data_IF_010133109876
#
_entry.id   IF_010133109876
#
_cell.length_a   1.000
_cell.length_b   1.000
_cell.length_c   1.000
_cell.angle_alpha   90.00
_cell.angle_beta   90.00
_cell.angle_gamma   90.00
#
_symmetry.space_group_name_H-M   'P 1'
#
loop_
_entity.id
_entity.type
_entity.pdbx_description
1 polymer ?
#
# COMPACT_ATOMS: atom_id res chain seq x y z
N UNK A 1 23.66 -6.86 20.69
CA UNK A 1 22.88 -7.03 19.44
C UNK A 1 21.48 -7.27 20.19
N UNK A 2 20.45 -6.29 19.34
CA UNK A 2 19.20 -5.75 19.86
C UNK A 2 18.12 -7.30 19.24
N UNK A 3 17.33 -7.72 19.60
CA UNK A 3 16.63 -8.74 19.44
C UNK A 3 15.40 -8.39 19.15
N UNK A 4 14.54 -8.41 17.58
CA UNK A 4 13.30 -8.58 17.63
C UNK A 4 12.20 -9.45 17.37
N UNK A 5 11.43 -9.92 17.98
CA UNK A 5 10.58 -11.05 17.13
C UNK A 5 9.03 -10.38 16.18
N UNK A 6 9.76 -10.95 15.02
CA UNK A 6 8.49 -10.42 13.85
C UNK A 6 7.48 -11.14 13.27
N UNK A 7 6.01 -11.07 14.14
CA UNK A 7 4.56 -11.92 13.70
C UNK A 7 4.34 -11.56 12.21
N UNK A 8 4.52 -12.49 11.48
CA UNK A 8 3.44 -12.39 10.15
C UNK A 8 2.81 -13.19 9.63
N UNK A 9 2.11 -12.74 8.86
CA UNK A 9 0.89 -14.02 7.83
C UNK A 9 1.74 -14.69 7.32
N UNK A 10 1.14 -16.34 7.75
CA UNK A 10 1.58 -16.91 7.10
C UNK A 10 2.09 -17.04 5.37
N UNK A 11 0.99 -16.82 4.98
CA UNK A 11 1.43 -16.40 3.56
C UNK A 11 1.89 -15.22 2.52
N UNK A 12 2.80 -14.67 3.41
CA UNK A 12 3.24 -13.64 3.42
C UNK A 12 4.28 -13.48 2.17
N UNK A 13 4.86 -14.46 1.82
CA UNK A 13 5.65 -14.91 0.90
C UNK A 13 4.92 -15.26 -0.75
N UNK A 14 3.76 -15.28 -0.78
CA UNK A 14 2.71 -16.39 -1.71
C UNK A 14 2.81 -15.03 -2.87
N UNK A 15 3.59 -15.56 -4.24
CA UNK A 15 3.74 -14.83 -5.24
C UNK A 15 2.45 -14.56 -5.88
N UNK A 16 1.01 -15.65 -5.49
CA UNK A 16 0.08 -15.12 -6.00
C UNK A 16 -0.78 -14.30 -5.94
N UNK A 17 -0.18 -13.73 -4.41
CA UNK A 17 -1.27 -13.09 -3.87
C UNK A 17 -0.40 -11.81 -3.36
N UNK A 18 0.57 -11.30 -4.03
CA UNK A 18 0.88 -9.72 -3.99
C UNK A 18 0.37 -8.69 -2.80
N UNK A 19 1.17 -8.14 -2.00
CA UNK A 19 0.59 -6.95 -1.60
C UNK A 19 1.70 -6.17 -0.68
N UNK A 20 1.01 -4.77 -1.01
CA UNK A 20 1.92 -3.36 -0.28
C UNK A 20 2.55 -3.95 0.78
N UNK A 21 2.04 -4.47 1.42
CA UNK A 21 1.81 -4.73 3.51
C UNK A 21 2.86 -5.81 3.11
N UNK A 22 2.66 -6.90 2.98
CA UNK A 22 3.92 -7.90 2.50
C UNK A 22 5.26 -7.39 2.14
N UNK A 23 4.84 -6.77 1.32
CA UNK A 23 6.40 -6.18 0.81
C UNK A 23 6.99 -5.21 1.34
N UNK A 24 5.79 -4.31 2.50
CA UNK A 24 6.75 -3.18 3.47
C UNK A 24 7.04 -4.21 4.90
N UNK A 25 6.22 -5.68 5.14
CA UNK A 25 7.14 -6.05 6.06
C UNK A 25 8.34 -6.80 5.66
N UNK A 26 8.44 -7.65 4.89
CA UNK A 26 9.97 -8.00 4.10
C UNK A 26 10.74 -6.79 3.71
N UNK A 27 10.70 -5.39 3.64
CA UNK A 27 11.78 -4.42 3.57
C UNK A 27 11.97 -3.95 5.16
N UNK A 28 11.00 -3.95 5.95
CA UNK A 28 11.55 -3.76 7.46
C UNK A 28 12.32 -4.89 7.89
N UNK A 29 12.09 -6.34 8.02
CA UNK A 29 12.30 -7.40 8.33
C UNK A 29 14.20 -6.86 7.84
N UNK A 30 14.57 -7.05 6.48
CA UNK A 30 15.45 -6.78 6.09
C UNK A 30 16.31 -5.19 6.53
N UNK A 31 16.18 -4.33 6.39
CA UNK A 31 16.06 -3.34 6.83
C UNK A 31 16.51 -2.96 8.05
N UNK A 32 15.84 -4.11 9.03
CA UNK A 32 16.06 -3.97 10.67
C UNK A 32 17.46 -4.70 11.03
N UNK A 33 17.35 -5.80 10.18
CA UNK A 33 18.67 -7.08 10.19
C UNK A 33 20.17 -6.41 9.17
N UNK A 34 20.05 -5.50 8.38
CA UNK A 34 21.04 -4.53 8.12
C UNK A 34 21.33 -3.53 8.97
N UNK A 35 20.87 -2.69 10.13
CA UNK A 35 21.11 -2.33 11.00
C UNK A 35 21.40 -2.73 12.35
N UNK A 36 21.83 -4.27 11.96
CA UNK A 36 22.58 -4.72 13.33
C UNK A 36 20.99 -4.95 14.36
N UNK A 37 19.89 -5.44 14.01
CA UNK A 37 18.93 -6.32 14.73
C UNK A 37 18.71 -7.75 14.38
N UNK A 38 19.21 -8.69 15.52
CA UNK A 38 18.80 -9.88 15.14
C UNK A 38 17.07 -10.11 15.20
N UNK A 39 16.79 -10.35 13.59
CA UNK A 39 15.17 -10.43 13.17
C UNK A 39 15.00 -11.81 13.61
N UNK A 40 13.89 -12.15 14.37
CA UNK A 40 13.63 -13.55 14.41
C UNK A 40 11.84 -13.34 13.89
N UNK A 41 11.65 -13.93 12.75
CA UNK A 41 10.39 -14.38 12.33
C UNK A 41 9.35 -15.04 12.49
N UNK A 42 8.16 -14.92 12.61
CA UNK A 42 7.22 -16.13 13.31
C UNK A 42 5.72 -16.13 12.38
N UNK A 43 5.95 -16.94 11.39
CA UNK A 43 4.90 -16.39 10.42
C UNK A 43 3.76 -17.32 10.85
N UNK A 44 2.41 -16.89 10.63
CA UNK A 44 1.52 -17.37 11.46
C UNK A 44 0.50 -17.74 10.13
N UNK A 45 0.10 -18.78 9.99
CA UNK A 45 -0.82 -19.14 9.27
C UNK A 45 -2.14 -19.40 10.24
N UNK A 46 -3.03 -18.88 8.97
CA UNK A 46 -4.54 -18.21 9.15
C UNK A 46 -5.44 -17.46 8.01
N UNK A 47 -6.44 -16.90 7.88
CA UNK A 47 -6.92 -16.27 7.29
C UNK A 47 -6.96 -14.62 8.19
N UNK A 48 -6.57 -13.84 7.61
CA UNK A 48 -6.44 -12.94 8.58
C UNK A 48 -7.11 -11.49 7.97
N UNK A 49 -7.68 -10.97 8.57
CA UNK A 49 -7.98 -10.77 10.00
C UNK A 49 -9.43 -11.41 10.47
N UNK A 50 -9.42 -12.42 9.70
CA UNK A 50 -10.86 -13.34 10.10
C UNK A 50 -9.76 -14.64 10.53
N UNK A 51 -9.35 -14.99 11.68
CA UNK A 51 -8.44 -15.79 12.01
C UNK A 51 -9.45 -17.37 12.60
N UNK A 52 -9.48 -17.99 11.81
CA UNK A 52 -9.64 -19.78 12.85
C UNK A 52 -9.49 -20.06 14.45
N UNK A 53 -9.87 -20.57 15.06
CA UNK A 53 -9.20 -20.98 16.36
C UNK A 53 -7.76 -21.97 16.62
N UNK A 54 -7.20 -22.74 15.64
CA UNK A 54 -6.01 -22.88 15.07
C UNK A 54 -5.17 -21.99 14.71
N UNK A 55 -5.63 -21.06 14.30
CA UNK A 55 -4.85 -19.55 13.60
C UNK A 55 -4.34 -18.93 15.47
N UNK A 56 -5.45 -18.78 16.22
CA UNK A 56 -5.68 -17.98 17.61
C UNK A 56 -4.46 -18.61 18.35
N UNK A 57 -4.73 -19.74 18.43
CA UNK A 57 -4.15 -20.83 19.06
C UNK A 57 -2.86 -20.72 18.96
N UNK A 58 -2.78 -20.82 18.09
CA UNK A 58 -0.75 -20.93 17.00
C UNK A 58 -0.44 -19.55 17.57
N UNK A 59 -0.37 -18.38 17.11
CA UNK A 59 -0.49 -17.32 17.60
C UNK A 59 -0.26 -16.90 19.38
N UNK A 60 -1.04 -17.46 19.85
CA UNK A 60 -1.20 -17.30 21.63
C UNK A 60 0.22 -18.52 22.01
N UNK A 61 0.40 -19.49 21.55
CA UNK A 61 1.49 -20.61 21.64
C UNK A 61 3.08 -19.45 21.38
N UNK A 62 3.00 -18.71 20.19
CA UNK A 62 4.17 -18.16 20.01
C UNK A 62 4.32 -16.94 21.02
N UNK A 63 3.44 -16.52 20.81
CA UNK A 63 3.59 -15.20 22.39
C UNK A 63 3.94 -15.96 24.08
N UNK A 64 3.26 -17.16 24.28
CA UNK A 64 3.58 -17.76 25.21
C UNK A 64 4.88 -18.34 25.47
N UNK A 65 5.74 -18.56 24.38
CA UNK A 65 7.07 -19.03 24.67
C UNK A 65 8.46 -17.76 24.63
N UNK A 66 8.23 -16.56 24.67
CA UNK A 66 8.84 -15.16 24.43
C UNK A 66 9.50 -15.07 26.20
N UNK A 67 10.63 -14.51 26.32
CA UNK A 67 10.65 -14.28 27.42
C UNK A 67 10.39 -12.93 27.88
N UNK A 68 9.77 -12.67 28.96
CA UNK A 68 9.78 -10.98 29.91
C UNK A 68 10.79 -10.50 28.90
N UNK A 69 9.77 -9.05 28.51
CA UNK A 69 10.71 -7.71 28.20
C UNK A 69 11.16 -8.00 26.65
N UNK A 70 10.77 -8.90 26.21
CA UNK A 70 10.84 -9.31 24.66
C UNK A 70 10.23 -8.36 24.17
N UNK A 71 10.94 -8.17 22.70
CA UNK A 71 10.15 -6.84 21.84
C UNK A 71 9.31 -7.54 20.76
N UNK A 72 8.10 -7.42 20.63
CA UNK A 72 7.59 -8.05 19.39
C UNK A 72 7.17 -7.11 18.85
N UNK A 73 7.31 -7.56 17.27
CA UNK A 73 6.44 -6.09 16.10
C UNK A 73 5.32 -7.20 15.47
N UNK A 74 4.40 -6.65 15.25
CA UNK A 74 3.14 -7.60 14.91
C UNK A 74 2.66 -6.73 13.53
N UNK A 75 2.30 -7.61 12.40
CA UNK A 75 1.36 -6.95 11.62
C UNK A 75 0.37 -6.85 12.17
N UNK A 76 -0.20 -5.83 12.05
CA UNK A 76 -2.03 -5.00 11.80
C UNK A 76 -2.57 -5.76 11.85
N UNK A 77 -3.21 -6.57 10.12
CA UNK A 77 -3.53 -7.76 10.39
C UNK A 77 -4.41 -8.75 11.09
N UNK A 78 -3.06 -9.48 12.04
CA UNK A 78 -2.92 -10.65 12.70
C UNK A 78 -3.22 -9.86 14.19
N UNK A 79 -2.06 -8.72 14.48
CA UNK A 79 -2.47 -8.08 16.17
C UNK A 79 -4.14 -7.44 16.16
N UNK A 80 -4.20 -6.53 15.18
CA UNK A 80 -5.86 -6.10 15.01
C UNK A 80 -7.00 -6.87 15.50
N UNK A 81 -7.32 -8.15 14.94
CA UNK A 81 -8.18 -9.20 15.21
C UNK A 81 -8.23 -10.21 16.20
N UNK A 82 -7.21 -10.28 17.00
CA UNK A 82 -7.15 -10.85 18.55
C UNK A 82 -6.93 -10.15 19.93
N UNK A 83 -7.47 -8.95 20.22
CA UNK A 83 -7.01 -8.71 21.86
C UNK A 83 -7.14 -9.31 23.27
N UNK A 84 -7.84 -10.45 22.62
CA UNK A 84 -7.91 -11.57 23.70
C UNK A 84 -6.73 -12.21 24.02
N UNK A 85 -5.58 -12.61 22.75
CA UNK A 85 -4.43 -13.06 22.79
C UNK A 85 -3.50 -12.48 22.85
N UNK A 86 -3.63 -10.79 22.83
CA UNK A 86 -2.34 -9.78 23.46
C UNK A 86 -2.65 -9.87 24.31
N UNK A 87 -3.82 -9.33 25.45
CA UNK A 87 -4.29 -8.97 26.28
C UNK A 87 -3.44 -10.11 27.43
N UNK A 88 -3.42 -11.04 27.85
CA UNK A 88 -2.26 -11.55 28.58
C UNK A 88 -0.75 -11.24 28.40
N UNK A 89 -0.38 -11.06 27.09
CA UNK A 89 0.87 -10.71 27.35
C UNK A 89 1.51 -8.72 26.98
N UNK A 90 0.49 -8.37 27.11
CA UNK A 90 0.60 -6.47 27.34
C UNK A 90 1.52 -6.08 28.26
N UNK A 91 1.59 -6.65 29.38
CA UNK A 91 2.16 -6.36 30.95
C UNK A 91 3.43 -7.21 30.64
N UNK A 92 3.98 -8.28 30.00
CA UNK A 92 5.32 -9.18 29.97
C UNK A 92 5.50 -9.00 28.57
N UNK A 93 5.42 -8.62 27.69
CA UNK A 93 5.99 -8.22 26.12
C UNK A 93 6.24 -6.27 25.63
N UNK A 94 6.97 -6.23 25.03
CA UNK A 94 7.04 -5.08 24.71
C UNK A 94 6.17 -5.10 23.22
N UNK A 95 4.84 -5.57 23.02
CA UNK A 95 4.38 -5.08 21.68
C UNK A 95 4.08 -3.46 20.95
N UNK A 96 4.63 -4.08 19.90
CA UNK A 96 4.25 -3.00 18.70
C UNK A 96 3.88 -3.83 17.28
N UNK A 97 2.37 -2.82 17.10
CA UNK A 97 1.50 -3.06 16.05
C UNK A 97 1.62 -2.64 14.95
N UNK A 98 2.25 -3.07 13.65
CA UNK A 98 2.78 -2.24 12.30
C UNK A 98 1.04 -2.32 11.91
N UNK A 99 0.28 -0.88 11.68
CA UNK A 99 -1.20 -1.06 11.30
C UNK A 99 -0.91 -0.41 9.61
N UNK A 100 -0.81 -1.51 9.02
CA UNK A 100 -1.07 -1.13 7.35
C UNK A 100 -2.57 -0.36 6.84
N UNK A 101 -3.55 -1.26 7.30
CA UNK A 101 -4.93 -0.91 6.92
C UNK A 101 -5.77 -0.99 8.07
N UNK A 102 -6.05 0.03 8.70
CA UNK A 102 -6.97 0.18 10.26
C UNK A 102 -8.52 -0.49 9.62
N UNK A 103 -8.87 -1.27 10.71
CA UNK A 103 -10.03 -2.34 10.75
C UNK A 103 -11.21 -1.50 10.98
N UNK A 104 -10.58 -0.36 11.92
CA UNK A 104 -12.06 0.42 12.27
C UNK A 104 -13.30 -0.07 12.99
N UNK A 105 -13.28 -0.93 13.74
CA UNK A 105 -14.04 -1.75 14.75
C UNK A 105 -13.27 -1.80 16.25
N UNK A 106 -14.35 -1.95 16.80
CA UNK A 106 -13.99 -2.29 18.36
C UNK A 106 -13.38 -3.41 18.96
N UNK A 107 -12.59 -4.24 18.10
CA UNK A 107 -11.82 -5.38 18.36
C UNK A 107 -10.30 -4.39 17.56
N UNK A 108 -9.88 -4.24 16.90
CA UNK A 108 -8.71 -3.08 16.76
C UNK A 108 -8.84 -2.11 17.85
N UNK A 109 -9.04 -1.70 18.10
CA UNK A 109 -9.58 -0.30 19.70
C UNK A 109 -8.81 -0.89 20.45
N UNK A 110 -9.77 -2.14 20.81
CA UNK A 110 -8.93 -3.16 22.16
C UNK A 110 -7.61 -4.00 22.17
N UNK A 111 -7.55 -4.20 20.77
CA UNK A 111 -6.12 -5.17 20.35
C UNK A 111 -4.73 -3.79 20.80
N UNK A 112 -5.04 -2.47 19.95
CA UNK A 112 -4.04 -1.34 19.98
C UNK A 112 -3.83 -0.76 21.05
N UNK A 113 -4.96 -0.95 22.32
CA UNK A 113 -4.80 -0.30 23.45
C UNK A 113 -3.63 -1.51 24.24
N UNK A 114 -3.59 -2.62 23.80
CA UNK A 114 -2.31 -3.76 24.43
C UNK A 114 -1.41 -3.38 24.23
N UNK A 115 -0.67 -2.80 22.98
CA UNK A 115 0.26 -2.49 22.34
C UNK A 115 1.01 -1.45 23.29
N UNK A 116 2.86 -1.69 23.28
CA UNK A 116 3.32 -0.46 23.66
C UNK A 116 3.74 0.97 22.64
N UNK A 117 3.21 0.46 21.51
CA UNK A 117 3.63 1.68 20.72
C UNK A 117 2.67 1.33 19.35
N UNK A 118 2.12 1.88 18.79
CA UNK A 118 1.89 1.71 17.33
C UNK A 118 2.00 2.32 16.29
N UNK A 119 2.74 1.60 14.87
CA UNK A 119 3.29 2.24 13.67
C UNK A 119 2.48 2.27 12.94
N UNK A 120 2.18 3.32 11.90
CA UNK A 120 1.27 3.38 10.87
C UNK A 120 2.09 4.05 9.62
N UNK A 121 1.20 3.72 8.15
CA UNK A 121 2.68 3.45 7.12
C UNK A 121 1.90 5.40 6.90
N UNK A 122 1.17 5.60 7.09
CA UNK A 122 1.22 7.37 6.79
C UNK A 122 0.64 8.35 8.09
N UNK A 123 0.96 9.97 7.83
CA UNK A 123 -0.44 10.50 8.95
C UNK A 123 -1.33 10.88 8.76
N UNK A 124 -1.59 10.37 7.14
CA UNK A 124 -3.42 10.18 7.52
C UNK A 124 -4.00 8.90 8.27
N UNK A 125 -2.87 7.51 8.27
CA UNK A 125 -3.52 6.74 9.03
C UNK A 125 -3.16 7.44 10.50
N UNK A 126 -2.07 7.72 11.12
CA UNK A 126 -2.02 8.12 12.39
C UNK A 126 -2.85 9.15 12.83
N UNK A 127 -3.73 9.69 12.15
CA UNK A 127 -4.73 10.94 12.46
C UNK A 127 -6.12 10.25 12.60
N UNK A 128 -6.00 9.10 11.32
CA UNK A 128 -7.12 8.30 11.42
C UNK A 128 -7.68 7.28 12.82
N UNK A 129 -6.46 6.73 13.15
CA UNK A 129 -6.21 6.07 14.37
C UNK A 129 -6.66 6.85 15.75
N UNK A 130 -5.84 7.82 15.58
CA UNK A 130 -5.85 8.82 16.46
C UNK A 130 -7.78 9.86 17.15
N UNK A 131 -8.24 10.04 15.90
CA UNK A 131 -9.41 10.07 15.59
C UNK A 131 -10.77 9.67 16.19
N UNK A 132 -10.46 8.32 15.70
CA UNK A 132 -11.15 6.85 15.93
C UNK A 132 -11.00 6.13 17.62
N UNK A 133 -9.54 6.39 18.10
CA UNK A 133 -9.52 5.14 18.86
C UNK A 133 -9.18 6.25 20.47
N UNK A 134 -8.99 5.90 21.75
CA UNK A 134 -8.52 7.15 22.73
C UNK A 134 -7.14 6.25 22.67
N UNK A 135 -6.32 6.46 22.46
CA UNK A 135 -4.77 5.83 22.07
C UNK A 135 -3.93 7.88 22.41
N UNK A 136 -2.76 7.54 23.73
CA UNK A 136 -2.36 8.40 23.50
C UNK A 136 -1.54 8.87 22.06
N UNK A 137 -1.40 9.91 21.87
CA UNK A 137 -0.24 10.44 20.52
C UNK A 137 1.08 10.03 20.66
N UNK A 138 1.39 10.12 21.54
CA UNK A 138 3.10 9.88 21.39
C UNK A 138 3.51 8.24 21.48
N UNK A 139 2.11 7.37 21.59
CA UNK A 139 2.68 6.04 20.60
C UNK A 139 2.17 5.86 19.67
N UNK A 140 1.89 6.92 19.05
CA UNK A 140 1.09 6.11 17.33
C UNK A 140 2.12 6.78 16.74
N UNK A 141 3.27 6.32 15.78
CA UNK A 141 4.27 6.64 15.20
C UNK A 141 4.03 6.34 13.73
N UNK A 142 4.62 6.99 12.90
CA UNK A 142 4.80 6.85 11.25
C UNK A 142 6.15 6.89 11.10
N UNK A 143 6.08 5.43 10.04
CA UNK A 143 6.93 5.16 9.58
C UNK A 143 6.65 4.98 7.47
N UNK A 144 6.70 6.09 6.87
CA UNK A 144 6.05 5.81 5.87
C UNK A 144 6.89 4.91 5.15
N UNK A 145 5.88 3.97 4.11
CA UNK A 145 7.24 3.06 3.07
C UNK A 145 8.11 3.64 2.07
N UNK A 146 9.16 3.09 2.20
CA UNK A 146 10.09 3.58 1.33
C UNK A 146 9.67 3.22 0.02
N UNK A 147 10.78 3.49 -1.10
CA UNK A 147 10.48 3.13 -2.59
C UNK A 147 11.94 3.04 -2.70
N UNK A 148 11.94 1.97 -4.07
CA UNK A 148 13.67 1.49 -4.34
C UNK A 148 13.85 2.85 -6.36
N UNK A 149 15.07 3.13 -5.68
CA UNK A 149 15.39 3.86 -6.75
C UNK A 149 15.20 3.18 -8.30
N UNK A 150 14.67 3.60 -9.58
CA UNK A 150 14.43 3.29 -10.70
C UNK A 150 14.68 3.78 -11.92
N UNK A 151 15.22 3.67 -13.06
CA UNK A 151 15.45 4.32 -14.06
C UNK A 151 13.85 4.87 -14.39
N UNK A 152 14.03 5.90 -14.76
CA UNK A 152 12.68 6.96 -15.61
C UNK A 152 12.13 5.44 -16.98
N UNK A 153 10.61 5.84 -16.49
CA UNK A 153 10.21 5.06 -17.33
C UNK A 153 9.96 6.05 -19.04
N UNK A 154 10.18 4.99 -19.80
CA UNK A 154 10.53 6.14 -20.80
C UNK A 154 8.94 6.29 -22.11
N UNK A 155 8.05 5.31 -21.40
CA UNK A 155 6.71 5.14 -21.82
C UNK A 155 6.98 5.26 -23.70
N UNK A 156 5.51 5.86 -24.28
CA UNK A 156 5.12 5.54 -25.79
C UNK A 156 5.96 6.83 -25.78
N UNK A 157 5.51 7.79 -25.10
CA UNK A 157 5.75 9.44 -25.82
C UNK A 157 4.64 10.14 -26.39
N UNK A 158 3.86 8.96 -26.65
CA UNK A 158 2.68 9.72 -26.85
C UNK A 158 1.23 10.10 -25.66
N UNK A 159 1.58 9.58 -24.99
CA UNK A 159 0.67 9.70 -23.19
C UNK A 159 -0.31 8.88 -23.26
N UNK A 160 -0.50 7.55 -24.05
CA UNK A 160 -1.54 6.88 -24.28
C UNK A 160 -1.31 5.59 -23.94
N UNK A 161 -0.25 5.11 -23.33
CA UNK A 161 -0.30 3.61 -22.63
C UNK A 161 -0.35 4.28 -21.02
N UNK A 162 -1.65 3.84 -21.11
CA UNK A 162 -2.17 3.77 -18.91
C UNK A 162 -1.80 2.81 -18.71
N UNK A 163 -1.22 2.94 -17.29
CA UNK A 163 -0.83 1.65 -16.21
C UNK A 163 -1.69 1.63 -14.57
N UNK A 164 -2.68 0.35 -14.60
CA UNK A 164 -3.03 0.34 -12.99
C UNK A 164 -2.28 -0.69 -12.28
N UNK A 165 -1.84 -0.68 -11.18
CA UNK A 165 -1.08 -1.47 -10.53
C UNK A 165 -1.71 -1.56 -9.21
N UNK A 166 -2.77 -2.76 -9.03
CA UNK A 166 -3.59 -3.37 -8.25
C UNK A 166 -3.95 -4.42 -8.00
N UNK A 167 -4.14 -5.07 -6.59
CA UNK A 167 -5.15 -6.43 -6.94
C UNK A 167 -6.62 -5.73 -7.24
N UNK A 168 -6.88 -6.75 -8.36
CA UNK A 168 -8.12 -6.62 -9.14
C UNK A 168 -9.43 -7.18 -8.24
N UNK A 169 -10.00 -6.01 -7.16
CA UNK A 169 -10.85 -6.23 -6.15
C UNK A 169 -11.55 -5.04 -6.07
N UNK A 170 -12.92 -5.13 -5.62
CA UNK A 170 -13.87 -3.73 -5.40
C UNK A 170 -13.70 -2.57 -5.01
N UNK A 171 -12.82 -2.77 -3.80
CA UNK A 171 -12.23 -0.96 -2.97
C UNK A 171 -11.10 -0.63 -4.21
N UNK A 172 -10.06 -1.25 -5.20
CA UNK A 172 -9.22 -0.47 -5.79
C UNK A 172 -9.73 0.00 -7.27
N UNK A 173 -11.72 -0.01 -7.28
CA UNK A 173 -11.98 0.40 -8.17
C UNK A 173 -11.97 0.66 -9.74
N UNK A 174 -11.74 -0.63 -10.26
CA UNK A 174 -11.24 -0.83 -11.44
C UNK A 174 -12.63 -0.83 -12.53
N UNK A 175 -13.78 -0.83 -12.04
CA UNK A 175 -14.36 -0.26 -12.56
C UNK A 175 -15.17 0.87 -12.61
N UNK A 176 -15.02 1.50 -11.57
CA UNK A 176 -15.05 3.35 -11.94
C UNK A 176 -14.17 3.84 -12.70
N UNK A 177 -12.67 3.33 -12.67
CA UNK A 177 -11.73 3.23 -14.05
C UNK A 177 -12.49 2.74 -15.44
N UNK A 178 -13.10 1.63 -15.29
CA UNK A 178 -13.82 1.43 -16.64
C UNK A 178 -14.77 1.88 -17.47
N UNK A 179 -15.45 2.61 -16.39
CA UNK A 179 -16.59 3.20 -16.70
C UNK A 179 -15.84 4.82 -17.34
N UNK A 180 -14.99 5.32 -16.46
CA UNK A 180 -14.67 6.75 -16.98
C UNK A 180 -14.07 6.53 -18.30
N UNK A 181 -13.09 5.18 -18.78
CA UNK A 181 -12.69 5.19 -19.58
C UNK A 181 -12.97 5.27 -20.92
N UNK A 182 -14.41 4.93 -20.66
CA UNK A 182 -15.43 4.55 -21.67
C UNK A 182 -16.26 5.78 -22.17
N UNK A 183 -16.09 6.85 -21.48
CA UNK A 183 -16.50 8.54 -21.87
C UNK A 183 -14.72 9.16 -22.73
N UNK A 184 -14.46 8.63 -22.66
CA UNK A 184 -13.41 9.37 -23.25
C UNK A 184 -12.50 7.87 -24.72
N UNK A 185 -13.18 6.78 -25.01
CA UNK A 185 -13.34 5.61 -26.15
C UNK A 185 -12.66 6.16 -27.32
N UNK A 186 -13.36 7.84 -27.38
CA UNK A 186 -13.04 8.36 -28.68
C UNK A 186 -11.66 9.22 -29.15
N UNK A 187 -11.15 8.76 -28.19
CA UNK A 187 -9.37 8.83 -27.86
C UNK A 187 -8.53 7.87 -28.39
N UNK A 188 -6.89 7.96 -28.30
CA UNK A 188 -6.25 6.79 -28.22
C UNK A 188 -5.51 6.59 -26.95
N UNK A 189 -6.11 5.59 -26.25
CA UNK A 189 -5.20 4.46 -25.20
C UNK A 189 -5.18 3.40 -25.04
N UNK A 190 -4.65 2.57 -24.37
CA UNK A 190 -4.24 1.42 -24.09
C UNK A 190 -4.34 1.27 -22.52
N UNK A 191 -4.76 0.44 -21.46
CA UNK A 191 -4.36 0.32 -20.36
C UNK A 191 -4.36 -0.95 -19.60
N UNK A 192 -3.03 -1.47 -19.09
CA UNK A 192 -2.39 -2.26 -18.48
C UNK A 192 -3.20 -2.47 -17.01
N UNK A 193 -3.95 -3.08 -16.60
CA UNK A 193 -4.36 -3.85 -14.92
C UNK A 193 -3.27 -4.56 -14.75
N UNK A 194 -2.66 -4.63 -14.02
CA UNK A 194 -1.44 -5.11 -13.31
C UNK A 194 -1.24 -5.59 -11.65
N UNK A 195 -2.10 -6.84 -11.35
CA UNK A 195 -2.53 -7.15 -10.28
C UNK A 195 -3.10 -8.66 -9.89
N UNK A 196 -3.11 -9.44 -8.39
CA UNK A 196 -3.93 -10.19 -8.43
C UNK A 196 -5.32 -10.37 -8.62
N UNK A 197 -5.68 -11.37 -9.42
CA UNK A 197 -6.89 -11.27 -10.18
C UNK A 197 -7.70 -12.76 -9.39
N UNK A 198 -7.57 -13.01 -8.49
CA UNK A 198 -7.57 -14.69 -7.03
C UNK A 198 -8.31 -14.20 -6.09
N UNK A 199 -8.11 -12.56 -5.70
CA UNK A 199 -8.56 -12.18 -4.37
C UNK A 199 -10.18 -12.23 -4.38
N UNK A 200 -10.98 -12.06 -5.77
CA UNK A 200 -12.54 -11.59 -5.33
C UNK A 200 -12.71 -11.78 -6.96
N UNK A 201 -12.87 -12.96 -7.59
CA UNK A 201 -12.74 -13.72 -8.42
C UNK A 201 -14.66 -13.02 -8.93
N UNK A 202 -15.32 -12.83 -8.32
CA UNK A 202 -16.88 -12.25 -9.12
C UNK A 202 -16.17 -11.40 -8.96
N UNK A 203 -15.86 -9.98 -8.53
CA UNK A 203 -15.40 -8.73 -9.10
C UNK A 203 -14.66 -9.15 -10.27
N UNK A 204 -13.90 -9.76 -10.62
CA UNK A 204 -13.00 -9.76 -11.73
C UNK A 204 -14.01 -10.40 -12.97
N UNK A 205 -15.09 -10.97 -12.66
CA UNK A 205 -15.88 -11.91 -13.53
C UNK A 205 -16.68 -10.70 -14.33
N UNK A 206 -17.54 -9.84 -12.82
CA UNK A 206 -18.38 -8.55 -13.17
C UNK A 206 -17.37 -7.95 -13.89
N UNK A 207 -16.13 -7.21 -13.84
CA UNK A 207 -15.64 -6.46 -14.45
C UNK A 207 -15.52 -6.79 -15.84
N UNK A 208 -15.07 -8.12 -15.97
CA UNK A 208 -14.75 -8.74 -17.51
C UNK A 208 -15.94 -8.25 -18.54
N UNK A 209 -17.34 -8.69 -17.89
CA UNK A 209 -18.54 -8.22 -18.57
C UNK A 209 -18.26 -6.75 -18.54
N UNK A 210 -18.17 -5.85 -17.94
CA UNK A 210 -18.32 -4.42 -18.00
C UNK A 210 -17.43 -4.20 -19.16
N UNK A 211 -16.12 -4.77 -19.36
CA UNK A 211 -15.13 -4.43 -20.37
C UNK A 211 -15.99 -4.70 -21.55
N UNK A 212 -16.66 -5.66 -21.53
CA UNK A 212 -16.97 -6.55 -23.18
C UNK A 212 -18.10 -5.73 -23.12
N UNK A 213 -19.06 -5.01 -22.43
CA UNK A 213 -20.55 -4.34 -22.30
C UNK A 213 -20.21 -3.20 -22.75
N UNK A 214 -19.05 -2.53 -22.65
CA UNK A 214 -18.69 -1.21 -23.03
C UNK A 214 -17.43 -1.02 -24.33
N UNK A 215 -17.37 -2.61 -24.63
CA UNK A 215 -16.75 -2.39 -26.63
C UNK A 215 -15.37 -2.32 -26.10
N UNK A 216 -14.57 -2.21 -24.69
CA UNK A 216 -13.34 -1.72 -24.24
C UNK A 216 -12.30 -3.33 -24.73
N UNK A 217 -12.75 -4.16 -24.67
CA UNK A 217 -11.87 -5.53 -24.09
C UNK A 217 -10.79 -5.59 -25.31
N UNK A 218 -10.42 -5.24 -26.38
CA UNK A 218 -9.24 -4.64 -26.80
C UNK A 218 -8.47 -3.82 -26.90
N UNK A 219 -8.59 -2.85 -25.69
CA UNK A 219 -8.03 -1.78 -25.02
C UNK A 219 -7.49 -1.84 -23.59
N UNK A 220 -8.44 -2.95 -22.96
CA UNK A 220 -7.95 -2.99 -21.33
C UNK A 220 -7.97 -4.68 -21.44
N UNK A 221 -6.11 -4.68 -20.91
CA UNK A 221 -5.69 -5.89 -20.21
C UNK A 221 -5.62 -5.98 -18.94
N UNK A 222 -6.47 -7.43 -18.26
CA UNK A 222 -6.00 -7.31 -17.08
C UNK A 222 -5.04 -8.63 -17.10
N UNK A 223 -3.46 -7.94 -16.91
CA UNK A 223 -2.38 -9.05 -16.79
C UNK A 223 -2.22 -9.73 -15.76
N UNK A 224 -2.61 -10.21 -15.14
CA UNK A 224 -2.49 -10.57 -13.41
C UNK A 224 -1.43 -10.20 -12.77
N UNK A 225 -0.77 -10.80 -12.06
CA UNK A 225 0.30 -10.06 -10.49
C UNK A 225 1.61 -10.80 -11.29
N UNK A 226 1.99 -9.63 -11.34
CA UNK A 226 3.78 -9.12 -11.84
C UNK A 226 4.51 -8.26 -10.86
N UNK A 227 5.62 -8.85 -10.96
CA UNK A 227 6.83 -8.81 -9.78
C UNK A 227 7.95 -8.69 -10.54
N UNK A 228 9.10 -8.12 -10.00
CA UNK A 228 10.67 -8.12 -10.18
C UNK A 228 10.78 -7.27 -11.71
N UNK A 229 11.08 -7.63 -12.38
CA UNK A 229 11.95 -7.28 -14.16
C UNK A 229 10.18 -7.11 -14.50
N UNK A 230 9.28 -7.76 -14.30
CA UNK A 230 7.85 -8.14 -14.83
C UNK A 230 7.40 -6.87 -14.46
N UNK A 231 7.44 -6.43 -13.62
CA UNK A 231 6.60 -5.17 -13.22
C UNK A 231 7.41 -3.68 -13.89
N UNK A 232 8.75 -4.28 -13.31
CA UNK A 232 9.61 -2.62 -13.74
C UNK A 232 9.50 -2.69 -15.63
N UNK A 233 9.36 -3.74 -15.83
CA UNK A 233 8.77 -3.56 -17.36
C UNK A 233 7.10 -2.71 -17.62
N UNK A 234 6.54 -3.05 -16.88
CA UNK A 234 5.16 -2.21 -17.51
C UNK A 234 4.96 -0.88 -16.75
N UNK A 235 5.90 -0.72 -15.75
CA UNK A 235 5.79 0.41 -15.68
C UNK A 235 6.83 1.44 -16.30
N UNK A 236 7.77 0.56 -16.87
CA UNK A 236 8.76 1.55 -18.17
C UNK A 236 8.03 1.83 -19.23
N UNK A 237 6.54 0.95 -19.77
CA UNK A 237 6.38 1.40 -21.00
C UNK A 237 5.08 2.15 -20.92
N UNK A 238 4.92 2.63 -19.55
CA UNK A 238 3.55 3.55 -19.49
C UNK A 238 4.12 5.18 -19.50
N UNK A 239 3.05 5.42 -19.55
CA UNK A 239 3.20 6.87 -19.84
C UNK A 239 2.44 7.44 -18.75
N UNK A 240 1.21 6.41 -17.87
CA UNK A 240 0.24 7.51 -16.47
C UNK A 240 0.25 6.42 -16.29
N UNK A 241 0.54 6.38 -14.74
CA UNK A 241 -0.15 5.58 -13.83
C UNK A 241 -1.64 6.22 -13.30
N UNK A 242 -2.46 5.08 -13.30
CA UNK A 242 -4.02 5.55 -12.45
C UNK A 242 -4.19 4.92 -11.79
N UNK A 243 -5.00 5.23 -10.75
CA UNK A 243 -5.36 4.34 -9.58
C UNK A 243 -6.64 5.28 -9.17
N UNK A 244 -7.77 3.90 -9.29
CA UNK A 244 -9.49 4.76 -9.10
C UNK A 244 -9.31 4.22 -8.11
N UNK A 245 -8.82 3.66 -6.87
CA UNK A 245 -9.37 3.41 -5.08
C UNK A 245 -10.18 3.81 -4.19
N UNK A 246 -10.88 3.45 -3.91
CA UNK A 246 -11.90 3.84 -2.83
C UNK A 246 -11.34 3.99 -1.46
N UNK A 247 -10.45 3.25 -1.32
CA UNK A 247 -9.57 3.79 -0.02
C UNK A 247 -8.27 3.20 -0.39
N UNK A 248 -7.17 3.95 0.44
CA UNK A 248 -5.88 3.41 0.68
C UNK A 248 -5.25 4.52 1.85
N UNK A 249 -4.58 3.42 2.26
CA UNK A 249 -3.59 4.13 3.80
C UNK A 249 -2.31 4.88 2.87
N UNK A 250 -1.75 4.39 2.17
CA UNK A 250 -0.93 5.53 1.56
C UNK A 250 -0.52 5.33 0.02
N UNK A 251 -0.91 4.02 -0.74
CA UNK A 251 -0.85 3.87 -2.26
C UNK A 251 0.70 3.81 -2.75
N UNK A 252 1.77 3.18 -2.10
CA UNK A 252 2.91 2.53 -2.27
C UNK A 252 3.03 2.54 -4.09
N UNK A 253 1.84 2.22 -4.65
CA UNK A 253 2.39 2.13 -6.28
C UNK A 253 2.33 3.41 -6.96
N UNK A 254 2.15 4.30 -5.71
CA UNK A 254 2.22 6.34 -6.55
C UNK A 254 3.74 6.33 -6.07
N UNK A 255 4.23 6.32 -5.23
CA UNK A 255 5.05 6.40 -5.09
C UNK A 255 6.45 5.45 -6.08
N UNK A 256 6.09 4.05 -6.60
CA UNK A 256 7.09 3.38 -7.21
C UNK A 256 6.58 4.23 -8.60
N UNK A 257 5.70 4.81 -8.90
CA UNK A 257 5.49 5.63 -9.80
C UNK A 257 6.28 6.56 -9.97
N UNK A 258 6.44 7.26 -9.31
CA UNK A 258 7.00 8.51 -8.77
C UNK A 258 8.72 8.34 -9.12
N UNK A 259 9.26 7.65 -8.58
CA UNK A 259 10.72 6.75 -8.38
C UNK A 259 10.96 6.55 -10.23
N UNK A 260 10.19 6.32 -11.01
CA UNK A 260 10.33 6.04 -12.41
C UNK A 260 9.82 7.63 -13.12
N UNK A 261 9.98 8.85 -12.54
CA UNK A 261 9.57 10.07 -12.95
C UNK A 261 8.04 9.79 -13.82
N UNK A 262 7.41 8.47 -13.22
CA UNK A 262 5.88 8.73 -14.06
C UNK A 262 4.68 9.28 -13.62
N UNK A 263 3.76 10.08 -14.22
CA UNK A 263 2.99 10.99 -13.53
C UNK A 263 1.81 10.20 -13.11
N UNK A 264 1.26 10.56 -12.19
CA UNK A 264 0.19 9.63 -11.76
C UNK A 264 -1.71 10.42 -11.78
N UNK A 265 -2.82 9.95 -11.96
CA UNK A 265 -3.79 10.07 -12.10
C UNK A 265 -4.65 9.49 -11.03
N UNK A 266 -5.00 9.72 -9.76
CA UNK A 266 -5.36 9.28 -8.72
C UNK A 266 -7.03 9.67 -7.92
N UNK A 267 -7.46 8.42 -6.79
CA UNK A 267 -8.50 9.31 -6.28
C UNK A 267 -7.80 9.86 -5.10
N UNK A 268 -8.56 11.37 -4.81
CA UNK A 268 -8.22 11.62 -3.38
C UNK A 268 -8.68 11.08 -2.68
N UNK A 269 -7.59 9.70 -2.11
CA UNK A 269 -8.52 8.50 -0.40
C UNK A 269 -7.37 8.76 0.28
N UNK A 270 -7.57 8.71 1.33
CA UNK A 270 -5.81 8.16 2.17
C UNK A 270 -5.07 9.37 2.17
N UNK A 271 -3.95 8.20 2.34
CA UNK A 271 -2.63 8.41 2.36
C UNK A 271 -2.05 9.22 0.96
N UNK A 272 -3.01 8.44 -0.37
CA UNK A 272 -2.35 9.15 -1.68
C UNK A 272 -2.28 10.51 -2.00
N UNK A 273 -2.73 11.69 -1.40
CA UNK A 273 -2.59 12.54 -1.62
C UNK A 273 -0.89 12.99 -1.00
N UNK A 274 -0.72 12.64 0.18
CA UNK A 274 0.87 12.39 0.75
C UNK A 274 1.57 11.82 0.36
N UNK A 275 1.57 10.48 -0.50
CA UNK A 275 2.38 9.81 -0.86
C UNK A 275 2.71 10.30 -2.43
N UNK A 276 1.87 11.51 -2.86
CA UNK A 276 2.02 12.05 -4.28
C UNK A 276 2.79 13.16 -4.27
N UNK A 277 2.86 14.04 -3.07
CA UNK A 277 3.43 14.95 -2.28
C UNK A 277 3.07 16.03 -3.71
N UNK A 278 4.40 16.99 -3.44
CA UNK A 278 4.87 17.96 -4.50
C UNK A 278 6.43 17.78 -4.99
N UNK A 279 6.60 18.46 -5.89
CA UNK A 279 7.84 18.66 -6.57
C UNK A 279 9.00 19.95 -5.44
N UNK A 280 9.79 19.87 -6.03
CA UNK A 280 11.12 20.73 -4.96
C UNK A 280 10.02 22.36 -5.37
N UNK A 281 9.74 22.55 -6.77
CA UNK A 281 8.84 24.13 -6.99
C UNK A 281 7.54 23.83 -6.91
N UNK A 282 7.33 23.16 -6.14
CA UNK A 282 5.70 22.96 -5.80
C UNK A 282 4.39 22.45 -6.90
N UNK A 283 5.12 22.05 -7.66
CA UNK A 283 3.78 21.68 -8.33
C UNK A 283 3.84 19.89 -7.84
N UNK A 284 2.54 20.04 -8.54
CA UNK A 284 2.27 18.30 -8.15
C UNK A 284 2.24 17.23 -9.90
N UNK A 285 2.95 16.20 -9.21
CA UNK A 285 3.61 15.10 -10.22
C UNK A 285 2.38 14.67 -10.90
N UNK A 286 1.09 14.85 -10.48
CA UNK A 286 -0.26 14.25 -10.87
C UNK A 286 -1.11 15.06 -11.00
N UNK A 287 -2.51 14.21 -11.16
CA UNK A 287 -3.65 14.76 -10.44
C UNK A 287 -4.31 13.98 -9.84
N UNK A 288 -5.28 14.83 -8.88
CA UNK A 288 -6.11 13.98 -7.84
C UNK A 288 -7.59 14.50 -8.40
N UNK A 289 -8.49 12.97 -7.98
CA UNK A 289 -10.23 13.54 -8.59
C UNK A 289 -10.84 13.11 -7.27
N UNK A 290 -11.83 13.58 -7.00
CA UNK A 290 -12.58 12.85 -6.12
C UNK A 290 -12.97 11.37 -6.45
N UNK A 291 -13.32 10.39 -5.18
CA UNK A 291 -13.47 9.30 -6.25
C UNK A 291 -14.96 8.41 -5.88
N UNK A 292 -15.23 7.37 -6.31
CA UNK A 292 -16.68 7.04 -7.29
C UNK A 292 -17.23 8.29 -8.16
N UNK A 293 -16.60 9.07 -8.49
CA UNK A 293 -16.94 9.95 -9.85
C UNK A 293 -15.82 9.48 -10.94
N UNK A 294 -16.65 8.32 -12.34
CA UNK A 294 -16.52 8.27 -13.01
C UNK A 294 -16.49 9.38 -13.94
N UNK A 295 -17.11 10.50 -14.06
CA UNK A 295 -16.98 11.40 -14.25
C UNK A 295 -15.80 12.50 -14.71
N UNK A 296 -15.33 13.11 -13.39
CA UNK A 296 -13.95 13.71 -12.83
C UNK A 296 -12.79 12.73 -13.61
N UNK A 297 -13.05 11.74 -13.36
CA UNK A 297 -11.86 10.90 -13.40
C UNK A 297 -11.65 10.95 -15.20
N UNK A 298 -13.03 10.70 -15.89
CA UNK A 298 -12.75 10.82 -17.26
C UNK A 298 -12.34 12.09 -17.82
N UNK A 299 -13.00 13.37 -17.30
CA UNK A 299 -12.63 14.62 -17.56
C UNK A 299 -10.90 14.86 -17.11
N UNK A 300 -10.57 14.29 -16.25
CA UNK A 300 -8.96 13.96 -15.96
C UNK A 300 -8.07 13.48 -17.07
N UNK A 301 -8.75 12.26 -17.42
CA UNK A 301 -7.96 11.45 -18.22
C UNK A 301 -8.01 12.64 -19.27
N UNK A 302 -9.20 12.82 -20.25
CA UNK A 302 -9.54 13.58 -21.65
C UNK A 302 -8.41 14.53 -21.15
N UNK A 303 -8.13 15.45 -20.35
CA UNK A 303 -7.04 16.49 -20.36
C UNK A 303 -5.84 16.14 -20.25
N UNK A 304 -5.84 14.81 -19.98
CA UNK A 304 -4.20 13.85 -20.27
C UNK A 304 -3.96 13.71 -21.65
N UNK A 305 -4.67 12.95 -21.61
CA UNK A 305 -5.03 12.48 -23.30
C UNK A 305 -4.78 13.78 -24.36
N UNK A 306 -5.60 14.92 -24.57
CA UNK A 306 -5.71 15.57 -25.37
C UNK A 306 -4.48 16.58 -25.13
N UNK A 307 -4.29 16.98 -23.75
CA UNK A 307 -3.42 18.23 -23.70
C UNK A 307 -1.67 17.76 -22.99
N UNK A 308 -0.88 18.14 -24.40
CA UNK A 308 0.58 18.13 -24.64
C UNK A 308 1.62 18.41 -23.51
N UNK A 309 1.17 19.33 -23.16
CA UNK A 309 1.61 21.03 -22.46
C UNK A 309 1.11 20.20 -21.06
N UNK A 310 0.38 19.38 -20.32
CA UNK A 310 -0.36 19.16 -19.19
C UNK A 310 0.65 17.95 -18.84
N UNK A 311 0.74 17.27 -20.23
CA UNK A 311 2.04 16.10 -20.14
C UNK A 311 3.09 16.44 -19.91
N UNK A 312 3.75 17.40 -20.35
CA UNK A 312 4.82 17.73 -20.09
C UNK A 312 5.47 18.35 -18.61
N UNK A 313 4.32 18.82 -18.15
CA UNK A 313 4.19 19.81 -16.89
C UNK A 313 4.53 18.71 -15.81
N UNK A 314 3.19 17.52 -16.00
CA UNK A 314 3.44 16.52 -15.04
C UNK A 314 4.53 15.99 -14.75
N UNK A 315 4.95 15.52 -16.12
CA UNK A 315 6.13 14.68 -15.96
C UNK A 315 7.60 15.42 -15.62
N UNK A 316 7.48 16.56 -15.68
CA UNK A 316 8.97 17.09 -15.24
C UNK A 316 8.51 17.08 -14.11
N UNK A 317 7.54 17.43 -13.20
CA UNK A 317 7.38 17.22 -12.16
C UNK A 317 7.55 16.09 -11.28
N UNK A 318 6.87 15.08 -12.12
CA UNK A 318 7.29 13.72 -11.58
C UNK A 318 8.95 13.17 -11.45
N UNK A 319 9.58 13.82 -12.22
CA UNK A 319 11.29 13.58 -12.38
C UNK A 319 11.38 14.65 -11.30
N UNK A 320 11.25 15.62 -11.64
CA UNK A 320 12.08 16.28 -10.04
C UNK A 320 11.22 15.61 -8.46
N UNK A 321 9.97 15.13 -8.55
CA UNK A 321 9.66 14.60 -7.49
C UNK A 321 10.75 13.28 -6.69
N UNK A 322 11.51 12.73 -7.56
CA UNK A 322 11.83 11.26 -7.11
C UNK A 322 13.04 11.49 -6.19
N UNK A 323 14.04 12.65 -6.55
CA UNK A 323 15.00 13.28 -5.42
C UNK A 323 14.30 13.06 -4.05
N UNK A 324 13.36 13.78 -3.51
CA UNK A 324 12.98 13.35 -2.27
C UNK A 324 11.70 12.42 -2.00
N UNK A 325 11.85 11.36 -2.52
CA UNK A 325 10.87 9.93 -2.18
C UNK A 325 11.87 9.83 -1.35
N UNK A 326 10.89 8.88 -0.13
CA UNK A 326 11.85 8.21 1.64
C UNK A 326 11.98 7.07 0.50
N UNK A 327 13.18 6.70 1.24
CA UNK A 327 14.40 5.18 0.95
C UNK A 327 13.43 4.25 1.99
N UNK A 328 13.64 3.02 1.85
CA UNK A 328 13.85 1.73 2.36
C UNK A 328 14.44 2.24 3.72
N UNK A 329 15.63 2.38 3.77
CA UNK A 329 16.75 2.64 5.47
C UNK A 329 15.77 3.25 5.78
N UNK A 330 15.07 5.02 5.39
CA UNK A 330 14.77 5.56 6.19
C UNK A 330 13.59 4.88 7.03
N UNK A 331 12.46 4.49 6.59
CA UNK A 331 11.44 3.50 7.13
C UNK A 331 12.20 2.31 7.84
N UNK A 332 13.27 1.56 7.68
CA UNK A 332 13.68 0.95 8.66
C UNK A 332 14.10 1.63 9.86
N UNK A 333 14.92 2.72 9.83
CA UNK A 333 15.50 3.75 10.78
C UNK A 333 14.09 3.80 11.80
N UNK A 334 12.96 4.88 10.93
CA UNK A 334 12.05 4.96 11.90
C UNK A 334 11.59 4.13 12.85
N UNK A 335 11.09 2.78 11.96
CA UNK A 335 10.64 1.49 12.75
C UNK A 335 11.70 0.91 13.69
N UNK A 336 13.23 0.94 13.68
CA UNK A 336 14.29 1.01 15.27
C UNK A 336 14.53 1.75 15.99
N UNK A 337 13.86 2.72 15.72
CA UNK A 337 13.84 4.15 17.17
C UNK A 337 12.19 3.75 17.94
N UNK A 338 11.45 3.35 17.06
CA UNK A 338 10.33 2.77 17.66
C UNK A 338 10.83 2.08 18.89
N UNK A 339 11.26 0.68 17.98
CA UNK A 339 11.47 -0.56 18.80
C UNK A 339 12.57 -0.20 19.81
N UNK A 340 13.67 0.60 19.38
CA UNK A 340 14.29 1.47 20.86
C UNK A 340 13.87 1.56 21.94
N UNK A 341 12.74 3.05 21.30
CA UNK A 341 11.96 3.67 23.05
C UNK A 341 10.96 2.76 23.82
N UNK A 342 10.68 1.57 23.22
CA UNK A 342 9.89 0.30 23.54
C UNK A 342 10.76 -0.33 24.39
N UNK A 343 11.68 -0.42 24.22
CA UNK A 343 12.95 -1.45 25.18
C UNK A 343 13.31 -0.72 26.52
N UNK A 344 13.57 0.80 26.14
CA UNK A 344 13.85 1.20 27.61
C UNK A 344 12.64 1.35 28.74
#
# INVERSE_FOLDING_TARGET
>A
VPVVHVVLPGDIDDPATPSGGNAYDRRVCRGLAERGWAVREHGVPGRWPRPDPPARTRLAGVLATLPDGTVVLLDGLVASAVPEVLAPHARRLRLVVLVHMPLEDDTEATALACAAAVVTTSEWTRRRLLDRYPLPADRVHVATPGVDPAPPATGTGAGTALLCVAAVTAHKGHDVLVRALAEVADLPWTLDCVGALTRDPGFVAGLRRLVAERGLAGRIRLAGPRTGVDLDAAYAAADLLVLASHAETYGMVVTEALARGLPVLATRVGGVPEALGVAPDGEPPGLLVPADDPAALAGALRRWLTGSPLRHRLRRAALARRAGLTGWPDTAAAIAHVLNGVRN
#
